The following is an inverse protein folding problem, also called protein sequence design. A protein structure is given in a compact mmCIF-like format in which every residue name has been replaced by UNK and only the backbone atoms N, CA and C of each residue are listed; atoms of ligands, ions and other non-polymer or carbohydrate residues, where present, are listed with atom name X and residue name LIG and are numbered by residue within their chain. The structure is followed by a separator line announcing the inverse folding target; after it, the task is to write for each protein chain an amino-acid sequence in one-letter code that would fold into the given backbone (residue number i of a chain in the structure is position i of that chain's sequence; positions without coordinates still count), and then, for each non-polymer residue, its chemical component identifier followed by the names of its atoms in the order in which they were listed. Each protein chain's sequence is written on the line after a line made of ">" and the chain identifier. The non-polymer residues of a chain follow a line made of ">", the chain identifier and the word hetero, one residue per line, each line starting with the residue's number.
data_IF_981417788702
#
_entry.id   IF_981417788702
#
_cell.length_a   1.000
_cell.length_b   1.000
_cell.length_c   1.000
_cell.angle_alpha   90.00
_cell.angle_beta   90.00
_cell.angle_gamma   90.00
#
_symmetry.space_group_name_H-M   'P 1'
#
loop_
_entity.id
_entity.type
_entity.pdbx_description
1 polymer ?
#
# COMPACT_ATOMS: atom_id res chain seq x y z
N UNK A 1 -21.25 22.88 3.84
CA UNK A 1 -20.09 22.71 4.52
C UNK A 1 -20.59 21.56 5.92
N UNK A 2 -20.21 20.61 5.52
CA UNK A 2 -19.77 19.47 6.50
C UNK A 2 -18.57 18.53 6.51
N UNK A 3 -17.77 18.99 7.44
CA UNK A 3 -16.23 17.84 7.20
C UNK A 3 -16.19 16.56 7.65
N UNK A 4 -16.09 15.85 7.01
CA UNK A 4 -16.17 14.20 7.10
C UNK A 4 -14.94 13.70 8.28
N UNK A 5 -14.71 14.59 8.93
CA UNK A 5 -13.50 14.54 10.51
C UNK A 5 -13.74 13.48 11.65
N UNK A 6 -15.54 13.08 11.83
CA UNK A 6 -15.80 12.89 13.14
C UNK A 6 -16.01 10.80 12.89
N UNK A 7 -15.66 10.25 12.46
CA UNK A 7 -15.91 8.66 12.47
C UNK A 7 -14.96 8.15 12.93
N UNK A 8 -13.50 8.40 13.29
CA UNK A 8 -13.14 7.01 13.79
C UNK A 8 -11.66 7.79 14.78
N UNK A 9 -12.10 8.09 16.05
CA UNK A 9 -11.09 7.47 17.22
C UNK A 9 -12.00 6.85 18.44
N UNK A 10 -11.66 5.62 18.89
CA UNK A 10 -12.09 5.41 20.17
C UNK A 10 -11.47 6.34 21.39
N UNK A 11 -12.30 6.64 22.56
CA UNK A 11 -12.20 7.17 23.65
C UNK A 11 -11.16 6.38 24.50
N UNK A 12 -9.70 7.63 25.03
CA UNK A 12 -9.12 6.57 25.80
C UNK A 12 -9.41 7.47 27.12
N UNK A 13 -9.55 6.35 28.27
CA UNK A 13 -10.10 7.29 29.56
C UNK A 13 -8.49 7.53 29.98
N UNK A 14 -8.29 8.59 30.50
CA UNK A 14 -7.30 9.06 31.28
C UNK A 14 -8.42 9.38 32.77
N UNK A 15 -7.63 8.71 33.67
CA UNK A 15 -8.23 9.05 35.33
C UNK A 15 -7.19 10.24 36.01
N UNK A 16 -7.92 11.47 36.29
CA UNK A 16 -7.29 12.31 37.33
C UNK A 16 -8.69 13.19 38.18
N UNK A 17 -8.08 13.22 39.53
CA UNK A 17 -9.30 13.78 40.10
C UNK A 17 -9.18 14.89 40.47
N UNK A 18 -10.34 15.49 41.05
CA UNK A 18 -10.36 16.75 41.57
C UNK A 18 -11.99 16.91 42.47
N UNK A 19 -11.94 17.18 44.34
CA UNK A 19 -13.21 17.22 44.98
C UNK A 19 -13.50 18.68 44.67
N UNK A 20 -14.93 18.92 44.64
CA UNK A 20 -15.73 20.02 45.61
C UNK A 20 -17.09 20.12 45.77
N UNK A 21 -17.52 19.56 47.07
CA UNK A 21 -19.16 19.68 47.85
C UNK A 21 -20.14 20.04 46.85
N UNK A 22 -21.30 19.68 47.36
CA UNK A 22 -22.06 20.28 48.01
C UNK A 22 -23.59 20.72 47.24
N UNK A 23 -24.53 20.53 47.31
CA UNK A 23 -25.81 21.37 47.25
C UNK A 23 -26.95 20.09 47.38
N UNK A 24 -27.72 20.13 48.47
CA UNK A 24 -28.79 19.19 48.72
C UNK A 24 -30.24 19.53 47.89
N UNK A 25 -31.13 18.22 47.29
CA UNK A 25 -32.35 18.28 47.63
C UNK A 25 -33.48 18.80 47.70
N UNK A 26 -34.71 18.83 46.80
CA UNK A 26 -35.52 17.56 47.39
C UNK A 26 -36.34 16.35 46.15
N UNK A 27 -36.53 15.80 46.93
CA UNK A 27 -37.25 14.24 46.83
C UNK A 27 -38.62 14.55 45.96
N UNK A 28 -38.61 13.56 45.22
CA UNK A 28 -40.50 13.38 44.77
C UNK A 28 -40.40 11.67 44.49
N UNK A 29 -41.13 11.23 45.33
CA UNK A 29 -40.81 9.50 45.01
C UNK A 29 -42.61 9.03 44.55
N UNK A 30 -41.87 8.03 43.58
CA UNK A 30 -43.37 7.28 43.28
C UNK A 30 -42.12 5.58 43.12
N UNK A 31 -42.89 4.86 43.67
CA UNK A 31 -42.46 3.41 43.80
C UNK A 31 -43.21 2.66 42.60
N UNK A 32 -42.43 2.00 42.21
CA UNK A 32 -42.31 0.86 41.32
C UNK A 32 -41.97 -0.80 41.75
N UNK A 33 -42.79 -1.75 42.77
CA UNK A 33 -42.02 -2.88 43.51
C UNK A 33 -41.59 -3.45 42.28
N UNK A 34 -40.50 -4.04 42.90
CA UNK A 34 -39.60 -5.29 42.14
C UNK A 34 -39.88 -6.51 43.54
N UNK A 35 -40.47 -7.65 43.30
CA UNK A 35 -40.66 -8.92 44.41
C UNK A 35 -39.63 -9.53 43.89
N UNK A 36 -38.62 -10.56 44.62
CA UNK A 36 -37.56 -11.25 44.63
C UNK A 36 -37.51 -12.73 43.98
N UNK A 37 -36.37 -12.88 43.62
CA UNK A 37 -36.00 -14.29 43.01
C UNK A 37 -35.99 -15.20 44.17
N UNK A 38 -36.28 -16.20 44.19
CA UNK A 38 -36.48 -17.57 45.09
C UNK A 38 -35.32 -18.65 44.58
N UNK A 39 -33.97 -18.64 45.29
CA UNK A 39 -32.63 -19.48 45.82
C UNK A 39 -33.05 -20.80 45.32
N UNK A 40 -32.66 -21.49 43.83
CA UNK A 40 -33.45 -23.12 43.97
C UNK A 40 -31.65 -23.82 44.54
N UNK A 41 -31.95 -24.45 45.86
CA UNK A 41 -30.86 -25.64 46.27
C UNK A 41 -30.73 -26.93 45.05
N UNK A 42 -29.32 -26.83 44.70
CA UNK A 42 -27.90 -27.69 44.16
C UNK A 42 -28.74 -29.10 44.89
N UNK A 43 -29.60 -30.00 43.79
CA UNK A 43 -29.54 -31.60 43.94
C UNK A 43 -28.93 -32.03 42.77
N UNK A 44 -27.09 -33.00 43.54
CA UNK A 44 -26.45 -33.59 42.63
C UNK A 44 -26.99 -34.87 42.04
N UNK A 45 -27.13 -34.93 40.83
CA UNK A 45 -27.04 -36.10 39.87
C UNK A 45 -27.69 -35.92 38.59
N UNK A 46 -26.76 -35.76 37.83
CA UNK A 46 -26.91 -35.89 36.27
C UNK A 46 -25.63 -35.90 35.75
N UNK A 47 -24.64 -36.45 35.16
CA UNK A 47 -22.98 -36.66 34.46
C UNK A 47 -23.85 -36.21 33.01
N UNK A 48 -22.87 -35.30 32.33
CA UNK A 48 -22.92 -35.33 31.14
C UNK A 48 -23.48 -35.65 29.88
N UNK A 49 -24.33 -34.75 29.47
CA UNK A 49 -24.59 -34.90 27.85
C UNK A 49 -24.77 -33.18 27.03
N UNK A 50 -23.70 -33.02 26.30
CA UNK A 50 -23.75 -32.42 25.02
C UNK A 50 -24.92 -31.98 24.50
N UNK A 51 -25.41 -30.96 24.22
CA UNK A 51 -26.98 -30.92 23.03
C UNK A 51 -26.52 -31.48 21.78
N UNK A 52 -27.26 -32.67 21.34
CA UNK A 52 -27.93 -32.44 20.19
C UNK A 52 -28.63 -31.63 19.11
N UNK A 53 -28.10 -30.50 18.97
CA UNK A 53 -28.82 -29.71 18.13
C UNK A 53 -29.05 -30.78 16.77
N UNK A 54 -30.02 -30.89 16.28
CA UNK A 54 -31.04 -31.46 14.80
C UNK A 54 -31.52 -32.80 15.99
N UNK A 55 -32.63 -32.87 16.19
CA UNK A 55 -33.52 -34.04 16.20
C UNK A 55 -34.84 -33.50 16.09
N UNK A 56 -35.72 -32.65 14.94
CA UNK A 56 -37.02 -32.52 14.35
C UNK A 56 -37.59 -33.43 13.71
N UNK A 57 -37.74 -34.48 14.10
CA UNK A 57 -38.57 -35.36 13.30
C UNK A 57 -39.93 -34.75 12.98
N UNK A 58 -40.08 -33.73 12.39
CA UNK A 58 -41.13 -32.75 11.90
C UNK A 58 -42.14 -34.33 11.06
N UNK A 59 -43.37 -34.24 11.40
CA UNK A 59 -44.90 -35.23 11.11
C UNK A 59 -44.97 -34.43 9.11
N UNK A 60 -44.44 -35.14 8.23
CA UNK A 60 -45.20 -34.79 7.20
C UNK A 60 -46.78 -34.32 7.13
N UNK A 61 -47.24 -33.44 6.83
CA UNK A 61 -48.27 -33.36 6.74
C UNK A 61 -49.38 -34.61 5.95
N UNK A 62 -50.28 -35.13 7.00
CA UNK A 62 -50.67 -36.35 5.90
C UNK A 62 -51.33 -36.21 4.56
N UNK A 63 -51.15 -36.75 3.48
CA UNK A 63 -52.41 -36.88 2.33
C UNK A 63 -53.45 -36.83 2.79
N UNK A 64 -54.22 -36.70 3.28
CA UNK A 64 -55.79 -36.92 3.64
C UNK A 64 -56.80 -35.51 3.01
N UNK A 65 -57.51 -35.93 2.77
CA UNK A 65 -58.33 -36.01 1.95
C UNK A 65 -59.66 -34.14 2.41
N UNK A 66 -59.41 -33.53 2.07
CA UNK A 66 -60.38 -32.33 1.84
C UNK A 66 -60.59 -31.93 3.11
N UNK A 67 -61.37 -30.19 3.03
CA UNK A 67 -62.22 -29.32 2.05
C UNK A 67 -61.20 -27.90 2.03
N UNK A 68 -60.77 -26.90 1.45
CA UNK A 68 -60.43 -25.90 1.02
C UNK A 68 -59.20 -25.12 0.75
N UNK A 69 -59.05 -25.15 -1.30
CA UNK A 69 -58.63 -23.92 -1.39
C UNK A 69 -57.35 -23.60 -1.19
N UNK A 70 -56.39 -24.73 -2.08
CA UNK A 70 -54.94 -24.29 -2.62
C UNK A 70 -55.38 -23.25 -4.05
N UNK A 71 -55.85 -22.27 -3.72
CA UNK A 71 -56.20 -21.06 -5.03
C UNK A 71 -54.82 -20.33 -5.93
N UNK A 72 -53.97 -21.06 -6.95
CA UNK A 72 -52.77 -20.22 -6.78
C UNK A 72 -52.95 -18.87 -7.59
N UNK A 73 -54.50 -18.32 -7.43
CA UNK A 73 -54.62 -16.66 -7.60
C UNK A 73 -54.18 -16.20 -6.44
N UNK A 74 -54.22 -16.86 -5.03
CA UNK A 74 -54.22 -16.04 -3.81
C UNK A 74 -52.56 -15.69 -3.72
N UNK A 75 -52.38 -14.20 -3.23
CA UNK A 75 -51.17 -14.22 -3.23
C UNK A 75 -50.40 -14.73 -1.60
N UNK A 76 -51.25 -14.81 -0.57
CA UNK A 76 -50.93 -15.07 0.41
C UNK A 76 -50.61 -16.82 0.40
N UNK A 77 -50.99 -17.36 -0.41
CA UNK A 77 -51.31 -18.70 -0.53
C UNK A 77 -49.76 -18.87 -1.40
N UNK A 78 -49.60 -18.03 -1.79
CA UNK A 78 -48.17 -18.39 -2.50
C UNK A 78 -46.92 -17.52 -1.91
N UNK A 79 -47.07 -17.31 -0.55
CA UNK A 79 -46.47 -16.74 0.31
C UNK A 79 -45.67 -17.70 1.22
N UNK A 80 -46.89 -18.11 1.57
CA UNK A 80 -47.15 -19.17 2.16
C UNK A 80 -46.21 -20.89 1.84
N UNK A 81 -46.53 -20.84 0.96
CA UNK A 81 -45.77 -21.46 0.04
C UNK A 81 -44.29 -21.76 -0.19
N UNK A 82 -44.19 -19.97 -0.58
CA UNK A 82 -42.53 -19.67 -0.61
C UNK A 82 -41.89 -19.89 0.54
N UNK A 83 -42.32 -19.30 1.91
CA UNK A 83 -41.78 -19.94 2.59
C UNK A 83 -41.50 -21.25 3.07
N UNK A 84 -42.35 -22.02 2.93
CA UNK A 84 -42.43 -23.01 3.17
C UNK A 84 -41.01 -24.11 2.45
N UNK A 85 -41.07 -23.31 0.79
CA UNK A 85 -40.39 -23.86 0.27
C UNK A 85 -38.49 -23.34 0.47
N UNK A 86 -38.89 -21.89 0.83
CA UNK A 86 -37.30 -21.76 1.30
C UNK A 86 -37.00 -22.37 2.59
N UNK A 87 -38.16 -22.70 3.62
CA UNK A 87 -37.48 -23.45 4.74
C UNK A 87 -37.29 -25.02 4.49
N UNK A 88 -37.68 -25.41 3.50
CA UNK A 88 -37.23 -26.81 3.05
C UNK A 88 -36.68 -27.42 1.94
N UNK A 89 -36.48 -26.26 1.55
CA UNK A 89 -34.98 -26.53 0.08
C UNK A 89 -33.90 -27.22 1.20
N UNK A 90 -33.61 -27.92 0.14
CA UNK A 90 -32.37 -29.11 0.37
C UNK A 90 -31.47 -28.19 -0.18
N UNK A 91 -30.38 -28.44 0.67
CA UNK A 91 -29.27 -27.43 -0.12
C UNK A 91 -28.45 -27.99 -1.09
N UNK A 92 -28.14 -27.10 -1.84
CA UNK A 92 -27.95 -27.27 -3.73
C UNK A 92 -26.43 -28.22 -3.81
N UNK A 93 -25.54 -28.74 -2.84
CA UNK A 93 -24.94 -29.42 -2.35
C UNK A 93 -24.44 -29.74 -1.13
N UNK A 94 -24.96 -30.90 -0.65
CA UNK A 94 -24.61 -31.42 0.90
C UNK A 94 -23.03 -31.80 1.01
N UNK A 95 -22.35 -31.80 2.16
CA UNK A 95 -21.48 -32.01 2.80
C UNK A 95 -20.53 -33.58 2.18
N UNK A 96 -21.42 -34.26 2.09
CA UNK A 96 -20.63 -35.72 1.26
C UNK A 96 -20.73 -35.28 -0.07
N UNK A 97 -21.29 -34.59 -0.95
CA UNK A 97 -21.31 -34.37 -2.32
C UNK A 97 -19.81 -33.33 -2.05
N UNK A 98 -19.90 -32.82 -1.43
CA UNK A 98 -18.04 -31.81 -1.29
C UNK A 98 -17.16 -32.83 -1.17
N UNK A 99 -16.84 -33.70 -0.17
CA UNK A 99 -16.63 -34.68 0.11
C UNK A 99 -16.08 -35.33 -0.98
N UNK A 100 -17.22 -35.88 -2.33
CA UNK A 100 -17.37 -36.64 -3.12
C UNK A 100 -16.30 -36.08 -4.29
N UNK A 101 -16.53 -34.73 -4.34
CA UNK A 101 -15.91 -33.84 -4.95
C UNK A 101 -14.87 -33.91 -4.92
N UNK A 102 -13.94 -33.40 -3.60
CA UNK A 102 -12.41 -33.21 -3.65
C UNK A 102 -11.84 -34.77 -3.71
N UNK A 103 -12.17 -35.81 -3.56
CA UNK A 103 -11.92 -36.95 -3.52
C UNK A 103 -11.90 -37.66 -5.01
N UNK A 104 -12.45 -36.98 -5.98
CA UNK A 104 -12.65 -37.31 -7.11
C UNK A 104 -11.41 -37.14 -8.06
N UNK A 105 -11.03 -38.38 -8.76
CA UNK A 105 -9.77 -37.98 -9.54
C UNK A 105 -9.78 -36.85 -10.65
N UNK A 106 -11.31 -36.40 -10.96
CA UNK A 106 -10.86 -35.38 -12.00
C UNK A 106 -10.71 -34.21 -11.23
N UNK A 107 -11.06 -33.96 -9.71
CA UNK A 107 -10.21 -32.91 -8.78
C UNK A 107 -8.62 -32.91 -8.46
N UNK A 108 -8.53 -34.37 -8.52
CA UNK A 108 -7.12 -34.15 -8.24
C UNK A 108 -6.55 -33.97 -9.06
N UNK A 109 -6.48 -34.21 -10.62
CA UNK A 109 -5.66 -33.68 -11.67
C UNK A 109 -5.96 -32.46 -11.79
N UNK A 110 -6.97 -32.14 -11.89
CA UNK A 110 -6.94 -30.35 -11.97
C UNK A 110 -6.11 -29.51 -10.95
N UNK A 111 -6.54 -30.25 -9.69
CA UNK A 111 -5.58 -29.35 -8.59
C UNK A 111 -4.09 -29.43 -8.82
N UNK A 112 -3.78 -30.85 -9.52
CA UNK A 112 -2.64 -30.86 -9.63
C UNK A 112 -1.77 -30.15 -10.95
N UNK A 113 -2.47 -29.82 -12.35
CA UNK A 113 -2.05 -28.95 -12.86
C UNK A 113 -2.25 -27.48 -12.56
N UNK A 114 -3.30 -26.92 -11.51
CA UNK A 114 -3.87 -25.76 -11.22
C UNK A 114 -2.10 -25.63 -10.52
N UNK A 115 -1.39 -26.67 -9.62
CA UNK A 115 -0.40 -26.01 -8.76
C UNK A 115 0.67 -26.13 -9.53
N UNK A 116 0.89 -26.84 -10.04
CA UNK A 116 2.45 -26.77 -11.27
C UNK A 116 1.99 -25.37 -12.38
N UNK A 117 0.68 -24.98 -12.93
CA UNK A 117 0.83 -23.92 -13.77
C UNK A 117 0.94 -22.38 -12.65
N UNK A 118 0.84 -22.54 -11.30
CA UNK A 118 1.04 -21.52 -10.67
C UNK A 118 2.26 -21.44 -9.72
N UNK A 119 2.99 -22.65 -9.61
CA UNK A 119 4.87 -23.08 -10.03
C UNK A 119 5.32 -22.35 -10.91
N UNK A 120 4.65 -22.72 -11.95
CA UNK A 120 5.25 -22.21 -13.46
C UNK A 120 4.93 -20.54 -13.33
N UNK A 121 4.00 -20.13 -12.99
CA UNK A 121 3.69 -18.32 -13.00
C UNK A 121 4.62 -17.83 -12.19
N UNK A 122 4.83 -18.53 -10.82
CA UNK A 122 5.55 -17.61 -9.49
C UNK A 122 7.27 -17.72 -10.85
N UNK A 123 7.66 -19.03 -11.21
CA UNK A 123 9.12 -18.99 -11.87
C UNK A 123 9.38 -17.98 -12.87
N UNK A 124 8.68 -17.91 -13.84
CA UNK A 124 8.81 -16.94 -15.43
C UNK A 124 8.50 -15.86 -14.30
N UNK A 125 7.46 -15.02 -13.56
CA UNK A 125 7.64 -13.84 -13.18
C UNK A 125 8.17 -13.61 -11.76
N UNK A 126 9.63 -14.37 -11.67
CA UNK A 126 10.41 -13.98 -10.50
C UNK A 126 11.77 -13.36 -11.55
N UNK A 127 11.86 -12.18 -11.31
CA UNK A 127 12.97 -11.33 -11.65
C UNK A 127 14.09 -10.65 -11.16
N UNK A 128 15.42 -10.34 -11.36
CA UNK A 128 16.24 -9.95 -10.59
C UNK A 128 16.43 -8.04 -10.46
N UNK A 129 16.52 -7.72 -9.77
CA UNK A 129 16.43 -6.28 -9.36
C UNK A 129 17.74 -5.81 -10.49
N UNK A 130 17.83 -4.61 -11.35
CA UNK A 130 18.80 -4.04 -11.64
C UNK A 130 19.54 -3.25 -10.11
N UNK A 131 20.81 -3.30 -10.05
CA UNK A 131 22.12 -2.90 -9.23
C UNK A 131 22.04 -3.19 -7.88
N UNK A 132 20.79 -3.81 -7.65
CA UNK A 132 20.93 -4.39 -6.20
C UNK A 132 20.51 -5.95 -5.78
N UNK A 133 20.72 -6.50 -6.77
CA UNK A 133 20.82 -7.65 -7.78
C UNK A 133 19.69 -9.27 -6.70
N UNK A 134 18.60 -8.26 -6.06
CA UNK A 134 17.48 -8.71 -5.39
C UNK A 134 16.78 -9.70 -6.23
N UNK A 135 16.45 -11.02 -6.09
CA UNK A 135 15.27 -11.52 -6.46
C UNK A 135 13.87 -11.13 -5.93
N UNK A 136 12.96 -11.05 -6.84
CA UNK A 136 11.68 -11.01 -6.47
C UNK A 136 10.77 -11.43 -7.70
N UNK A 137 9.16 -11.51 -6.85
CA UNK A 137 8.20 -11.58 -7.85
C UNK A 137 7.53 -10.51 -8.26
N UNK A 138 7.73 -10.08 -9.79
CA UNK A 138 6.56 -9.50 -10.12
C UNK A 138 6.30 -9.70 -11.56
N UNK A 139 4.36 -9.68 -11.49
CA UNK A 139 3.90 -9.89 -12.27
C UNK A 139 3.15 -9.38 -13.18
N UNK A 140 3.59 -7.82 -12.67
CA UNK A 140 3.10 -6.51 -13.56
C UNK A 140 4.15 -6.40 -14.92
N UNK A 141 3.90 -5.84 -15.73
CA UNK A 141 4.88 -5.38 -16.83
C UNK A 141 4.83 -3.71 -16.93
N UNK A 142 6.04 -2.91 -17.04
CA UNK A 142 6.46 -1.98 -16.99
C UNK A 142 5.35 -0.91 -17.68
N UNK A 143 4.86 -1.38 -18.27
CA UNK A 143 4.04 -0.84 -19.66
C UNK A 143 2.14 -0.72 -19.05
N UNK A 144 1.90 -2.08 -18.37
CA UNK A 144 0.82 -2.19 -17.16
C UNK A 144 0.81 -1.29 -16.11
N UNK A 145 2.14 -1.02 -15.51
CA UNK A 145 1.99 -0.31 -14.44
C UNK A 145 2.43 1.35 -14.68
N UNK A 146 2.87 1.99 -16.04
CA UNK A 146 2.70 2.98 -16.63
C UNK A 146 1.13 3.73 -17.24
N UNK A 147 0.76 2.44 -17.67
CA UNK A 147 -0.67 3.11 -17.96
C UNK A 147 -1.60 3.23 -16.48
N UNK A 148 -1.38 2.41 -15.79
CA UNK A 148 -2.48 2.84 -14.68
C UNK A 148 -1.59 4.16 -13.94
N UNK A 149 -0.26 4.23 -13.87
CA UNK A 149 0.17 5.58 -13.14
C UNK A 149 -0.52 6.90 -13.92
N UNK A 150 -0.67 6.70 -15.53
CA UNK A 150 -0.92 7.82 -15.70
C UNK A 150 -2.31 8.45 -15.24
N UNK A 151 -3.71 7.75 -14.83
CA UNK A 151 -4.48 7.74 -14.27
C UNK A 151 -4.25 8.54 -12.41
N UNK A 152 -3.29 7.91 -12.09
CA UNK A 152 -2.72 8.82 -10.95
C UNK A 152 -2.02 9.60 -11.34
N UNK A 153 -1.33 9.94 -12.20
CA UNK A 153 -0.90 11.56 -12.93
C UNK A 153 -2.15 12.89 -12.48
N UNK A 154 -3.07 12.40 -13.48
CA UNK A 154 -4.43 13.02 -13.50
C UNK A 154 -4.64 13.34 -12.48
N UNK A 155 -5.36 12.77 -11.41
CA UNK A 155 -5.84 12.57 -9.87
C UNK A 155 -4.89 13.47 -9.33
N UNK A 156 -3.36 13.32 -9.10
CA UNK A 156 -2.39 14.84 -8.46
C UNK A 156 -2.59 16.05 -8.78
N UNK A 157 -2.86 16.41 -10.31
CA UNK A 157 -2.88 17.41 -10.81
C UNK A 157 -4.55 18.20 -10.34
N UNK A 158 -5.46 17.48 -10.49
CA UNK A 158 -6.95 17.38 -9.98
C UNK A 158 -7.37 17.87 -8.39
N UNK A 159 -6.26 16.56 -7.73
CA UNK A 159 -6.21 17.02 -6.12
C UNK A 159 -5.03 18.57 -5.76
N UNK A 160 -4.20 18.78 -6.54
CA UNK A 160 -3.68 20.32 -6.29
C UNK A 160 -4.65 20.93 -6.81
N UNK A 161 -5.45 21.28 -7.82
CA UNK A 161 -5.80 22.25 -8.76
C UNK A 161 -6.99 22.48 -7.69
N UNK A 162 -8.02 21.24 -7.57
CA UNK A 162 -9.20 21.71 -6.17
C UNK A 162 -8.76 21.91 -5.10
N UNK A 163 -7.40 21.66 -4.50
CA UNK A 163 -7.26 22.97 -3.05
C UNK A 163 -7.13 23.80 -3.19
N UNK A 164 -7.08 24.23 -4.72
CA UNK A 164 -6.35 25.56 -4.63
C UNK A 164 -4.87 26.15 -4.97
N UNK A 165 -4.09 25.02 -4.92
CA UNK A 165 -2.86 24.77 -4.99
C UNK A 165 -2.29 25.38 -6.17
N UNK A 166 -1.28 25.41 -7.37
CA UNK A 166 -0.64 25.89 -8.17
C UNK A 166 0.84 25.13 -8.31
N UNK A 167 1.15 24.96 -9.62
CA UNK A 167 2.33 24.63 -10.63
C UNK A 167 3.10 25.60 -10.67
N UNK A 168 4.14 25.61 -10.17
CA UNK A 168 4.66 26.52 -10.61
C UNK A 168 5.54 26.91 -12.28
N UNK A 169 5.93 27.70 -12.80
CA UNK A 169 5.92 28.12 -13.94
C UNK A 169 7.25 27.94 -14.55
N UNK A 170 7.55 27.58 -16.21
CA UNK A 170 8.96 26.68 -15.96
C UNK A 170 10.14 27.77 -15.90
N UNK A 171 9.99 28.88 -15.78
CA UNK A 171 11.14 29.65 -15.63
C UNK A 171 11.25 30.06 -14.25
N UNK A 172 10.77 29.30 -12.99
CA UNK A 172 10.88 29.31 -11.75
C UNK A 172 12.39 29.12 -11.24
N UNK A 173 13.09 29.77 -10.74
CA UNK A 173 14.37 29.10 -10.41
C UNK A 173 14.51 27.46 -9.45
N UNK A 174 13.23 27.52 -9.08
CA UNK A 174 12.87 26.36 -8.10
C UNK A 174 12.49 25.06 -9.68
N UNK A 175 12.13 25.40 -10.40
CA UNK A 175 11.61 24.36 -11.28
C UNK A 175 12.70 24.06 -11.94
N UNK A 176 13.64 25.16 -12.44
CA UNK A 176 15.07 25.19 -13.40
C UNK A 176 16.40 24.10 -12.29
N UNK A 177 16.11 24.62 -11.29
CA UNK A 177 17.00 23.27 -10.32
C UNK A 177 16.57 21.91 -10.61
N UNK A 178 15.34 21.50 -10.62
CA UNK A 178 14.53 20.09 -10.26
C UNK A 178 15.43 20.06 -11.72
N UNK A 179 14.67 20.62 -12.64
CA UNK A 179 15.25 20.37 -14.25
C UNK A 179 16.68 19.89 -14.35
N UNK A 180 17.48 20.43 -13.71
CA UNK A 180 18.96 20.11 -14.22
C UNK A 180 19.40 19.09 -13.11
N UNK A 181 19.29 18.82 -12.41
CA UNK A 181 19.40 17.27 -11.46
C UNK A 181 18.78 16.38 -12.59
N UNK A 182 17.22 16.12 -12.71
CA UNK A 182 16.93 15.25 -13.77
C UNK A 182 17.66 14.93 -14.94
N UNK A 183 17.76 16.26 -15.36
CA UNK A 183 18.95 15.95 -17.07
C UNK A 183 20.31 15.10 -16.55
N UNK A 184 20.61 15.36 -15.59
CA UNK A 184 22.10 14.51 -14.92
C UNK A 184 21.28 12.93 -14.29
N UNK A 185 20.62 12.42 -13.16
CA UNK A 185 19.92 11.56 -12.61
C UNK A 185 19.17 10.46 -14.30
N UNK A 186 18.11 11.03 -14.82
CA UNK A 186 18.29 10.41 -16.15
C UNK A 186 18.96 9.66 -17.66
N UNK A 187 20.31 10.21 -17.36
CA UNK A 187 21.08 9.25 -18.53
C UNK A 187 21.41 8.12 -17.92
N UNK A 188 21.55 8.21 -16.32
CA UNK A 188 22.54 7.70 -15.70
C UNK A 188 21.66 6.36 -14.86
N UNK A 189 20.15 6.33 -14.74
CA UNK A 189 18.73 5.35 -14.59
C UNK A 189 19.12 4.50 -15.64
N UNK A 190 19.15 4.79 -17.12
CA UNK A 190 18.94 3.73 -17.92
C UNK A 190 17.36 3.82 -18.45
N UNK A 191 16.85 5.29 -17.74
CA UNK A 191 14.80 5.50 -18.18
C UNK A 191 15.46 6.34 -19.42
N UNK A 192 16.14 6.56 -19.64
CA UNK A 192 16.00 7.53 -21.18
C UNK A 192 14.66 7.58 -22.02
N UNK A 193 14.51 6.66 -22.17
CA UNK A 193 13.10 6.37 -22.78
C UNK A 193 11.61 6.56 -22.39
N UNK A 194 11.57 6.85 -21.43
CA UNK A 194 10.23 7.72 -20.51
C UNK A 194 10.00 9.19 -21.11
N UNK A 195 8.72 9.82 -20.75
CA UNK A 195 8.37 10.87 -21.11
C UNK A 195 8.33 11.51 -19.94
N UNK A 196 9.75 11.79 -19.82
CA UNK A 196 10.03 12.83 -18.64
C UNK A 196 9.53 13.99 -18.39
N UNK A 197 8.45 14.54 -17.45
CA UNK A 197 7.79 15.86 -17.48
C UNK A 197 8.30 16.31 -15.88
N UNK A 198 8.71 17.48 -15.48
CA UNK A 198 8.70 18.22 -13.74
C UNK A 198 8.20 18.90 -13.79
N UNK A 199 7.07 18.85 -12.60
CA UNK A 199 6.11 19.63 -12.27
C UNK A 199 6.25 20.15 -10.59
N UNK A 200 6.88 21.02 -10.78
CA UNK A 200 6.83 21.47 -8.75
C UNK A 200 5.74 22.61 -8.24
N UNK A 201 4.95 21.96 -7.22
CA UNK A 201 3.91 22.17 -6.46
C UNK A 201 4.72 23.64 -6.03
N UNK A 202 3.53 24.59 -5.93
CA UNK A 202 3.65 26.22 -4.67
C UNK A 202 3.46 25.59 -3.34
N UNK A 203 4.04 24.56 -3.35
CA UNK A 203 3.27 24.38 -1.10
C UNK A 203 4.80 24.29 -0.56
N UNK A 204 4.76 25.67 0.10
CA UNK A 204 5.78 25.45 1.02
C UNK A 204 5.91 24.94 2.35
N UNK A 205 4.95 24.24 2.88
CA UNK A 205 4.33 23.88 3.63
C UNK A 205 4.84 22.32 3.96
N UNK A 206 4.29 21.14 2.71
CA UNK A 206 4.71 19.97 2.63
C UNK A 206 6.05 19.78 1.97
N UNK A 207 6.42 18.75 3.07
CA UNK A 207 8.03 18.26 2.54
C UNK A 207 8.06 16.81 1.99
N UNK A 208 7.83 16.90 0.63
CA UNK A 208 7.37 15.88 -0.19
C UNK A 208 7.98 16.24 -1.18
N UNK A 209 8.33 14.63 -2.30
CA UNK A 209 8.60 14.64 -3.56
C UNK A 209 8.29 13.23 -4.05
N UNK A 210 8.23 13.30 -5.29
CA UNK A 210 7.69 11.68 -5.26
C UNK A 210 8.05 11.42 -7.49
N UNK A 211 8.12 10.38 -8.14
CA UNK A 211 8.29 10.19 -9.25
C UNK A 211 7.32 8.93 -9.91
N UNK A 212 6.23 9.28 -10.28
CA UNK A 212 5.74 7.71 -10.66
C UNK A 212 6.00 7.56 -11.97
N UNK A 213 5.73 6.48 -12.25
CA UNK A 213 6.23 5.72 -13.49
C UNK A 213 5.77 6.01 -14.82
N UNK A 214 6.53 6.29 -15.81
CA UNK A 214 6.17 6.99 -17.29
C UNK A 214 6.61 8.64 -16.81
N UNK A 215 7.54 8.24 -16.37
CA UNK A 215 8.74 9.76 -16.02
C UNK A 215 8.28 10.98 -15.49
N UNK A 216 6.56 10.88 -14.77
CA UNK A 216 6.15 11.83 -14.35
C UNK A 216 6.77 12.50 -12.67
N UNK A 217 7.66 14.00 -12.64
CA UNK A 217 8.23 14.47 -11.31
C UNK A 217 6.96 15.24 -10.89
N UNK A 218 6.94 15.00 -9.11
CA UNK A 218 6.35 15.98 -8.62
C UNK A 218 7.36 16.32 -7.51
N UNK A 219 7.27 17.76 -7.43
CA UNK A 219 8.19 18.11 -6.04
C UNK A 219 7.10 19.33 -5.38
N UNK A 220 6.93 19.12 -3.97
CA UNK A 220 6.13 20.24 -3.18
C UNK A 220 7.36 21.28 -2.83
N UNK A 221 7.36 22.27 -3.37
CA UNK A 221 8.36 23.32 -3.12
C UNK A 221 8.95 23.52 -1.53
N UNK A 222 8.31 23.24 -0.68
CA UNK A 222 8.40 23.08 0.99
C UNK A 222 10.21 21.66 1.14
N UNK A 223 9.66 21.01 0.69
CA UNK A 223 11.37 20.06 0.69
C UNK A 223 12.73 20.88 0.27
N UNK A 224 12.32 21.68 -1.09
CA UNK A 224 13.80 21.80 -1.09
C UNK A 224 14.67 22.85 -0.22
N UNK A 225 14.03 23.23 0.64
CA UNK A 225 13.89 24.12 2.23
C UNK A 225 15.29 22.94 2.55
N UNK A 226 14.74 21.84 2.88
CA UNK A 226 15.66 20.54 3.30
C UNK A 226 16.81 19.98 2.32
N UNK A 227 16.57 20.31 0.90
CA UNK A 227 17.27 19.92 0.46
C UNK A 227 18.73 20.88 0.36
N UNK A 228 18.44 21.76 0.48
CA UNK A 228 19.46 23.34 0.46
C UNK A 228 20.16 23.60 -0.47
N UNK A 229 20.91 22.17 -1.70
CA UNK A 229 21.68 22.34 -2.89
C UNK A 229 20.84 21.47 -3.54
N UNK A 230 21.83 21.56 -5.12
CA UNK A 230 21.38 20.50 -5.83
C UNK A 230 21.89 18.80 -5.31
N UNK A 231 22.60 18.65 -4.75
CA UNK A 231 23.15 17.24 -3.83
C UNK A 231 22.32 16.92 -3.10
N UNK A 232 21.31 17.62 -2.37
CA UNK A 232 20.41 17.11 -1.64
C UNK A 232 19.45 16.59 -2.22
N UNK A 233 19.21 17.33 -3.28
CA UNK A 233 17.99 17.31 -4.29
C UNK A 233 18.24 16.29 -4.93
N UNK A 234 19.28 15.65 -6.10
CA UNK A 234 19.86 14.49 -6.51
C UNK A 234 19.44 13.52 -5.61
N UNK A 235 19.67 13.36 -3.82
CA UNK A 235 19.78 12.34 -3.28
C UNK A 235 17.77 12.01 -2.88
N UNK A 236 17.03 13.09 -2.89
CA UNK A 236 15.76 12.62 -3.34
C UNK A 236 15.30 12.20 -4.62
N UNK A 237 15.91 12.94 -5.24
CA UNK A 237 15.13 12.42 -6.84
C UNK A 237 15.50 10.90 -7.30
N UNK A 238 17.02 10.80 -6.71
CA UNK A 238 17.76 9.55 -7.00
C UNK A 238 16.88 8.53 -6.30
N UNK A 239 16.63 8.71 -5.34
CA UNK A 239 15.29 7.57 -4.50
C UNK A 239 14.04 7.63 -4.86
N UNK A 240 14.37 9.02 -5.56
CA UNK A 240 12.20 8.16 -6.08
C UNK A 240 13.05 7.78 -7.70
N UNK A 241 13.36 7.81 -8.45
CA UNK A 241 13.81 7.03 -9.69
C UNK A 241 14.41 5.63 -9.17
N UNK A 242 14.94 4.96 -8.14
CA UNK A 242 15.38 4.25 -8.05
C UNK A 242 14.34 3.33 -7.89
N UNK A 243 12.80 3.77 -7.02
CA UNK A 243 11.31 3.47 -7.02
C UNK A 243 10.93 2.46 -8.34
N UNK A 244 11.57 3.43 -9.09
CA UNK A 244 10.67 3.24 -10.58
C UNK A 244 11.65 2.06 -10.94
N UNK A 245 13.19 2.71 -11.03
CA UNK A 245 14.01 1.44 -11.96
C UNK A 245 14.26 0.36 -11.21
N UNK A 246 13.50 0.04 -9.66
CA UNK A 246 13.25 -0.94 -8.80
C UNK A 246 12.18 -1.46 -9.17
N UNK A 247 11.17 -0.91 -10.37
CA UNK A 247 9.67 -1.07 -9.93
C UNK A 247 8.81 -1.79 -8.98
N UNK A 248 8.90 -0.92 -7.98
CA UNK A 248 8.52 -1.29 -6.38
C UNK A 248 7.20 -1.31 -6.61
N UNK A 249 6.32 -0.12 -7.42
CA UNK A 249 4.95 -0.09 -7.40
C UNK A 249 4.63 -1.64 -8.13
N UNK A 250 5.06 -1.91 -8.88
CA UNK A 250 4.46 -3.41 -9.51
C UNK A 250 4.85 -4.48 -8.61
N UNK A 251 6.11 -4.58 -8.17
CA UNK A 251 5.92 -5.48 -7.37
C UNK A 251 5.16 -5.90 -5.64
N UNK A 252 4.97 -4.32 -5.58
CA UNK A 252 3.96 -4.09 -4.47
C UNK A 252 2.14 -4.63 -5.21
N UNK A 253 1.69 -4.05 -6.03
CA UNK A 253 0.13 -4.59 -6.72
C UNK A 253 0.85 -6.15 -7.28
N UNK A 254 1.90 -6.51 -7.10
CA UNK A 254 1.73 -8.10 -7.40
C UNK A 254 1.49 -8.69 -6.06
N UNK A 255 2.23 -8.66 -4.90
CA UNK A 255 1.71 -8.37 -3.61
C UNK A 255 0.59 -8.59 -3.02
N UNK A 256 -0.22 -7.90 -3.55
CA UNK A 256 -2.12 -7.55 -3.60
C UNK A 256 -2.68 -8.57 -3.75
N UNK A 257 -1.76 -9.44 -4.80
CA UNK A 257 -2.88 -10.07 -5.57
C UNK A 257 -3.47 -11.29 -4.78
N UNK A 258 -2.25 -11.79 -4.14
CA UNK A 258 -3.05 -12.87 -3.27
C UNK A 258 -4.23 -12.60 -2.16
N UNK A 259 -3.97 -11.72 -1.56
CA UNK A 259 -5.00 -11.28 -0.31
C UNK A 259 -6.58 -10.48 -0.98
N UNK A 260 -6.14 -10.29 -2.33
CA UNK A 260 -7.26 -9.80 -3.06
C UNK A 260 -7.96 -11.02 -3.20
N UNK A 261 -7.19 -12.09 -4.11
CA UNK A 261 -8.02 -13.13 -4.82
C UNK A 261 -8.58 -13.92 -3.21
N UNK A 262 -7.96 -13.85 -2.33
CA UNK A 262 -8.59 -14.62 -1.23
C UNK A 262 -9.66 -14.14 0.03
N UNK A 263 -9.65 -12.52 -0.50
CA UNK A 263 -10.92 -11.46 -0.11
C UNK A 263 -12.31 -11.92 -1.24
N UNK A 264 -11.81 -11.85 -2.45
CA UNK A 264 -12.66 -11.84 -3.46
C UNK A 264 -13.69 -13.52 -3.34
N UNK A 265 -12.47 -14.38 -3.16
CA UNK A 265 -13.29 -15.52 -2.74
C UNK A 265 -14.20 -15.62 -1.83
N UNK A 266 -14.05 -15.58 -0.90
CA UNK A 266 -14.35 -15.10 0.43
C UNK A 266 -16.04 -14.69 0.37
N UNK A 267 -15.77 -13.44 -0.59
CA UNK A 267 -17.20 -12.50 -0.79
C UNK A 267 -18.13 -13.58 -1.72
N UNK A 268 -17.31 -14.32 -2.47
CA UNK A 268 -18.32 -15.01 -3.57
C UNK A 268 -18.67 -16.43 -2.56
N UNK A 269 -18.10 -16.93 -1.59
CA UNK A 269 -18.16 -17.98 -0.76
C UNK A 269 -19.76 -17.25 0.36
N UNK A 270 -19.15 -16.58 0.26
CA UNK A 270 -20.50 -16.23 1.72
C UNK A 270 -22.03 -15.35 0.98
N UNK A 271 -22.25 -15.82 -0.30
CA UNK A 271 -22.94 -15.99 -1.21
C UNK A 271 -23.40 -14.00 -0.83
N UNK A 272 -22.47 -12.84 -0.23
CA UNK A 272 -22.87 -11.57 -0.39
C UNK A 272 -22.04 -10.99 -1.98
N UNK A 273 -23.11 -10.82 -3.04
CA UNK A 273 -22.82 -9.97 -3.66
C UNK A 273 -22.74 -8.36 -3.34
N UNK A 274 -21.83 -8.07 -2.59
CA UNK A 274 -21.98 -6.00 -2.77
C UNK A 274 -22.60 -6.14 -4.40
N UNK A 275 -23.24 -4.65 -4.27
CA UNK A 275 -23.84 -4.18 -5.78
C UNK A 275 -22.20 -4.06 -6.61
N UNK A 276 -22.16 -4.34 -7.64
CA UNK A 276 -20.89 -4.42 -8.70
C UNK A 276 -20.15 -2.79 -8.42
N UNK A 277 -21.47 -1.40 -8.32
CA UNK A 277 -20.35 -0.27 -8.41
C UNK A 277 -19.50 -0.36 -6.73
N UNK A 278 -19.87 -1.18 -5.36
CA UNK A 278 -18.90 -0.74 -4.60
C UNK A 278 -17.55 -1.83 -4.78
N UNK A 279 -17.61 -2.66 -5.50
CA UNK A 279 -16.91 -3.37 -5.63
C UNK A 279 -15.61 -3.15 -6.45
N UNK A 280 -16.68 -1.74 -7.99
CA UNK A 280 -16.00 -1.17 -9.34
C UNK A 280 -15.25 0.25 -8.04
N UNK A 281 -15.85 0.58 -7.01
CA UNK A 281 -15.18 1.70 -6.27
C UNK A 281 -14.51 1.31 -5.45
N UNK A 282 -14.31 0.08 -4.37
CA UNK A 282 -13.37 -0.51 -3.83
C UNK A 282 -11.71 -0.68 -4.58
N UNK A 283 -12.06 -1.71 -5.55
CA UNK A 283 -10.86 -1.65 -6.79
C UNK A 283 -10.12 -0.97 -7.61
N UNK A 284 -11.62 0.28 -7.90
CA UNK A 284 -10.43 1.06 -8.94
C UNK A 284 -10.26 2.02 -8.59
N UNK A 285 -10.47 3.25 -7.88
CA UNK A 285 -9.89 4.53 -7.78
C UNK A 285 -9.46 4.53 -6.11
N UNK A 286 -9.85 4.15 -5.16
CA UNK A 286 -9.41 4.03 -3.84
C UNK A 286 -8.16 3.60 -3.58
N UNK A 287 -7.86 2.20 -4.49
CA UNK A 287 -7.19 1.24 -5.01
C UNK A 287 -6.08 1.67 -4.91
N UNK A 288 -5.68 2.15 -6.02
CA UNK A 288 -4.77 3.35 -6.76
C UNK A 288 -3.80 4.24 -5.82
N UNK A 289 -4.91 4.99 -5.17
CA UNK A 289 -4.36 6.01 -4.00
C UNK A 289 -3.69 5.65 -2.88
N UNK A 290 -4.50 4.27 -2.64
CA UNK A 290 -3.84 3.16 -1.51
C UNK A 290 -2.48 2.76 -1.87
N UNK A 291 -2.84 2.05 -3.18
CA UNK A 291 -1.07 1.20 -3.75
C UNK A 291 0.01 2.67 -3.74
N UNK A 292 -0.58 4.19 -4.02
CA UNK A 292 0.39 5.19 -4.82
C UNK A 292 1.09 5.58 -3.25
N UNK A 293 0.16 5.92 -2.00
CA UNK A 293 0.22 6.70 -1.41
C UNK A 293 0.54 6.05 0.24
N UNK A 294 0.36 4.56 0.25
CA UNK A 294 1.25 3.63 1.55
C UNK A 294 2.63 3.38 1.23
N UNK A 295 2.97 3.36 2.59
CA UNK A 295 4.60 3.17 2.82
C UNK A 295 5.38 1.90 1.88
N UNK A 296 6.62 2.10 1.59
CA UNK A 296 7.36 1.05 0.79
C UNK A 296 7.32 0.55 2.07
N UNK A 297 7.80 -1.19 1.36
CA UNK A 297 8.44 -2.08 2.32
C UNK A 297 9.56 -1.75 2.78
N UNK A 298 9.96 -1.64 4.51
CA UNK A 298 11.60 -1.27 4.92
C UNK A 298 12.50 -1.88 3.94
N UNK A 299 12.61 -3.11 3.15
CA UNK A 299 13.64 -4.05 1.57
C UNK A 299 13.35 -2.85 0.67
N UNK A 300 12.71 -2.51 0.18
CA UNK A 300 11.95 -1.61 -0.63
C UNK A 300 12.91 -0.78 -0.75
N UNK A 301 12.25 0.17 0.49
CA UNK A 301 13.36 1.53 1.06
C UNK A 301 14.47 1.27 0.90
N UNK A 302 14.97 0.36 1.66
CA UNK A 302 16.51 0.44 1.86
C UNK A 302 17.52 0.26 0.48
N UNK A 303 16.46 -0.60 -0.47
CA UNK A 303 17.03 -1.26 -2.26
C UNK A 303 17.40 0.40 -2.91
N UNK A 304 15.96 1.33 -2.65
CA UNK A 304 15.62 2.46 -3.14
C UNK A 304 16.89 3.53 -2.81
N UNK A 305 17.25 3.61 -1.09
CA UNK A 305 18.14 4.18 -0.46
C UNK A 305 19.89 3.83 -1.25
N UNK A 306 19.91 2.29 -1.14
CA UNK A 306 21.18 2.04 -2.27
C UNK A 306 21.01 2.49 -3.53
N UNK A 307 20.40 2.37 -4.50
CA UNK A 307 20.16 2.45 -5.93
C UNK A 307 20.55 3.87 -6.06
N UNK A 308 19.62 4.80 -5.29
CA UNK A 308 19.51 6.48 -5.16
C UNK A 308 20.69 7.03 -5.00
N UNK A 309 21.05 6.49 -4.14
CA UNK A 309 22.78 6.63 -3.28
C UNK A 309 24.03 6.88 -4.96
N UNK A 310 23.70 5.41 -5.60
CA UNK A 310 24.69 5.23 -6.74
C UNK A 310 24.27 5.73 -7.78
N UNK A 311 23.28 6.16 -8.07
CA UNK A 311 22.62 7.02 -8.89
C UNK A 311 23.11 8.50 -8.78
N UNK A 312 23.15 9.19 -7.60
CA UNK A 312 23.16 10.57 -7.34
C UNK A 312 25.02 10.57 -7.63
N UNK A 313 26.28 9.59 -7.05
CA UNK A 313 27.07 9.41 -7.62
C UNK A 313 27.44 9.42 -8.93
N UNK A 314 26.95 8.63 -9.82
CA UNK A 314 27.12 8.38 -11.06
C UNK A 314 26.75 9.71 -12.14
N UNK A 315 25.48 10.29 -11.36
CA UNK A 315 25.07 11.71 -11.89
C UNK A 315 26.06 12.94 -11.25
N UNK A 316 26.94 12.62 -10.89
CA UNK A 316 28.22 13.60 -10.53
C UNK A 316 27.68 14.55 -9.36
N UNK A 317 27.02 13.77 -8.48
CA UNK A 317 26.53 14.61 -7.02
C UNK A 317 26.89 14.16 -5.95
N UNK A 318 27.29 14.76 -4.61
CA UNK A 318 28.48 14.44 -3.72
C UNK A 318 27.41 13.43 -2.79
N UNK A 319 27.78 11.95 -2.74
CA UNK A 319 26.92 11.58 -2.20
C UNK A 319 26.88 11.41 -0.69
N UNK A 320 27.80 12.12 0.32
CA UNK A 320 27.95 12.87 1.30
C UNK A 320 26.80 13.66 1.90
N UNK A 321 26.55 14.39 0.70
CA UNK A 321 24.97 14.86 1.08
C UNK A 321 23.63 14.27 1.62
N UNK A 322 23.42 12.97 1.20
CA UNK A 322 22.77 12.40 1.01
C UNK A 322 22.64 12.07 3.00
N UNK A 323 23.00 11.73 3.82
CA UNK A 323 23.12 11.73 5.04
C UNK A 323 23.04 13.14 5.73
N UNK A 324 23.39 14.05 5.65
CA UNK A 324 23.26 15.65 5.79
C UNK A 324 21.94 15.84 5.59
N UNK A 325 21.07 15.66 4.08
CA UNK A 325 19.66 15.61 3.92
C UNK A 325 18.87 14.62 5.12
N UNK A 326 18.98 13.65 4.78
CA UNK A 326 18.40 12.58 6.13
C UNK A 326 18.32 12.69 7.34
N UNK A 327 19.45 13.47 8.02
CA UNK A 327 19.16 14.15 9.36
C UNK A 327 18.37 15.43 9.28
N UNK A 328 18.63 16.37 8.22
CA UNK A 328 17.30 16.89 8.25
C UNK A 328 16.31 17.25 8.23
N UNK A 329 16.30 15.76 7.75
CA UNK A 329 14.56 15.11 7.44
C UNK A 329 14.22 14.53 9.04
N UNK A 330 14.86 13.92 9.63
CA UNK A 330 14.84 13.61 10.95
C UNK A 330 14.44 14.40 12.07
N UNK A 331 15.36 15.49 11.70
CA UNK A 331 14.99 17.13 12.60
C UNK A 331 13.60 17.80 12.77
N UNK A 332 13.60 17.77 11.11
CA UNK A 332 12.15 18.35 10.92
C UNK A 332 11.04 17.32 11.38
N UNK A 333 11.09 16.26 11.33
CA UNK A 333 9.88 15.12 11.95
C UNK A 333 10.13 15.12 13.31
N UNK A 334 11.53 15.90 14.08
CA UNK A 334 10.98 15.73 15.38
C UNK A 334 10.74 16.80 16.32
N UNK A 335 10.88 17.88 15.24
CA UNK A 335 10.43 19.55 15.61
C UNK A 335 9.17 19.83 15.55
N UNK A 336 8.06 19.03 15.03
CA UNK A 336 7.04 19.27 14.72
C UNK A 336 6.94 20.58 13.53
N UNK A 337 8.21 21.12 12.61
CA UNK A 337 8.33 22.02 11.76
C UNK A 337 7.48 21.76 10.48
N UNK A 338 6.70 20.25 10.59
CA UNK A 338 5.44 20.11 9.88
C UNK A 338 4.46 19.34 10.97
N UNK A 339 3.00 20.23 10.45
CA UNK A 339 2.45 20.14 11.62
C UNK A 339 1.56 18.23 12.35
N UNK A 340 2.28 17.48 10.91
CA UNK A 340 1.99 16.37 11.02
C UNK A 340 3.62 15.76 10.54
N UNK A 341 3.83 14.44 10.59
CA UNK A 341 4.88 13.62 10.05
C UNK A 341 4.89 14.36 8.90
N UNK A 342 6.38 14.34 8.31
CA UNK A 342 6.46 14.86 6.58
C UNK A 342 6.21 13.89 5.78
N UNK A 343 5.39 14.16 5.09
CA UNK A 343 4.23 13.25 4.00
C UNK A 343 5.08 12.51 3.54
N UNK A 344 6.08 13.07 3.01
CA UNK A 344 7.67 11.96 2.76
C UNK A 344 8.02 11.23 3.61
N UNK A 345 7.68 11.24 4.94
CA UNK A 345 8.13 10.31 6.26
C UNK A 345 7.30 9.34 6.09
N UNK A 346 5.99 9.75 5.66
CA UNK A 346 4.87 8.97 5.99
C UNK A 346 4.56 8.06 4.76
N UNK A 347 5.00 8.17 3.44
CA UNK A 347 5.42 7.24 2.20
C UNK A 347 6.80 6.73 1.98
N UNK A 348 8.19 7.20 2.61
CA UNK A 348 9.42 6.61 2.78
C UNK A 348 9.57 6.83 4.41
N UNK A 349 8.92 6.04 5.07
CA UNK A 349 9.64 5.70 6.43
C UNK A 349 11.12 5.27 6.56
N UNK A 350 11.67 6.23 7.19
CA UNK A 350 12.80 6.15 7.31
C UNK A 350 13.16 4.95 8.30
N UNK A 351 14.18 3.98 8.15
CA UNK A 351 14.60 2.64 8.56
C UNK A 351 15.21 3.04 9.86
N UNK A 352 15.21 2.75 11.08
CA UNK A 352 15.78 2.99 12.32
C UNK A 352 17.79 3.18 11.88
N UNK A 353 18.33 2.18 10.73
CA UNK A 353 19.66 1.94 10.31
C UNK A 353 19.59 2.85 9.34
N UNK A 354 18.66 3.77 8.76
CA UNK A 354 18.97 4.18 7.50
C UNK A 354 20.53 4.76 7.18
N UNK A 355 20.81 5.77 8.23
CA UNK A 355 22.00 6.46 8.17
C UNK A 355 23.38 6.04 8.48
N UNK A 356 23.35 4.68 9.14
CA UNK A 356 24.22 3.52 9.01
C UNK A 356 24.20 2.68 7.96
N UNK A 357 23.41 2.57 7.25
CA UNK A 357 23.57 1.85 5.85
C UNK A 357 23.96 2.53 5.27
N UNK A 358 24.06 3.90 4.66
CA UNK A 358 24.59 5.15 4.21
C UNK A 358 25.85 5.46 4.09
N UNK A 359 26.67 5.30 5.70
CA UNK A 359 27.91 4.78 6.19
C UNK A 359 28.47 3.70 5.63
N UNK A 360 27.77 2.66 5.30
CA UNK A 360 28.32 1.57 5.32
C UNK A 360 28.46 1.38 3.38
N UNK A 361 27.73 2.20 2.88
CA UNK A 361 27.55 2.46 1.34
C UNK A 361 28.82 3.37 0.79
N UNK A 362 29.01 4.10 1.89
CA UNK A 362 29.46 5.35 1.72
C UNK A 362 30.88 5.42 0.60
N UNK A 363 31.69 4.06 0.99
CA UNK A 363 32.92 3.79 0.43
C UNK A 363 32.72 3.65 -1.55
N UNK A 364 31.83 2.76 -1.36
CA UNK A 364 31.29 2.24 -2.37
C UNK A 364 30.57 3.82 -3.67
N UNK A 365 30.14 4.18 -2.77
CA UNK A 365 29.23 5.47 -3.64
C UNK A 365 30.43 6.49 -3.95
N UNK A 366 31.14 6.93 -3.20
CA UNK A 366 32.50 7.50 -3.20
C UNK A 366 33.46 7.36 -4.36
N UNK A 367 33.55 6.03 -4.73
CA UNK A 367 34.51 5.04 -5.62
C UNK A 367 33.84 5.12 -6.73
N UNK A 368 32.13 4.98 -6.93
CA UNK A 368 31.50 5.42 -7.98
C UNK A 368 31.42 7.15 -8.77
N UNK A 369 31.56 7.84 -7.68
CA UNK A 369 31.30 9.32 -8.11
C UNK A 369 33.06 9.89 -8.57
N UNK A 370 33.94 8.97 -7.97
CA UNK A 370 35.48 9.15 -8.53
C UNK A 370 35.64 8.43 -9.94
N UNK A 371 35.24 7.25 -10.20
CA UNK A 371 34.95 6.59 -11.43
C UNK A 371 34.11 7.31 -12.41
N UNK A 372 33.20 7.76 -12.62
CA UNK A 372 32.41 8.58 -13.07
C UNK A 372 33.49 10.13 -13.38
N UNK A 373 32.68 10.68 -14.69
CA UNK A 373 33.59 11.75 -15.26
C UNK A 373 33.05 13.06 -15.04
N UNK A 374 32.78 12.92 -13.44
CA UNK A 374 32.67 14.86 -13.09
C UNK A 374 33.59 15.88 -13.20
N UNK A 375 34.33 15.21 -13.58
CA UNK A 375 35.43 16.70 -13.64
C UNK A 375 36.09 16.58 -15.05
N UNK A 376 34.62 16.17 -16.13
CA UNK A 376 35.38 16.20 -17.17
C UNK A 376 37.07 16.22 -18.15
N UNK A 377 37.22 16.57 -18.58
CA UNK A 377 39.02 16.66 -19.28
C UNK A 377 40.06 16.73 -17.95
N UNK A 378 39.76 16.76 -16.65
CA UNK A 378 40.55 16.87 -15.52
C UNK A 378 40.75 15.84 -15.11
N UNK A 379 39.06 14.39 -15.33
CA UNK A 379 39.12 13.09 -15.04
C UNK A 379 40.11 12.28 -15.61
N UNK A 380 40.15 12.87 -17.44
CA UNK A 380 40.88 12.09 -18.11
C UNK A 380 42.67 12.23 -17.62
N UNK A 381 42.73 13.52 -17.62
CA UNK A 381 43.98 14.13 -16.64
C UNK A 381 45.08 13.27 -15.66
N UNK A 382 43.70 13.09 -14.88
CA UNK A 382 43.61 12.36 -13.69
C UNK A 382 44.02 10.91 -13.79
N UNK A 383 43.55 10.02 -14.85
CA UNK A 383 43.64 8.81 -14.78
C UNK A 383 44.74 8.83 -15.45
N UNK A 384 45.42 9.74 -16.57
CA UNK A 384 46.51 9.49 -17.41
C UNK A 384 47.82 9.71 -16.34
N UNK A 385 47.57 10.76 -15.37
CA UNK A 385 48.87 10.61 -14.65
C UNK A 385 48.73 9.52 -13.75
N UNK A 386 47.79 8.95 -12.92
CA UNK A 386 47.84 7.54 -12.51
C UNK A 386 48.35 6.58 -13.04
N UNK A 387 48.00 6.39 -14.78
CA UNK A 387 48.74 5.72 -15.13
C UNK A 387 50.63 5.57 -15.68
N UNK A 388 50.70 7.05 -16.08
CA UNK A 388 51.95 7.36 -16.08
C UNK A 388 52.52 7.14 -14.52
N UNK A 389 51.90 7.29 -13.50
CA UNK A 389 52.71 7.29 -12.17
C UNK A 389 52.98 5.24 -11.39
N UNK A 390 51.69 4.72 -12.36
CA UNK A 390 52.20 3.43 -12.19
C UNK A 390 52.91 2.48 -13.16
N UNK A 391 53.12 3.16 -14.37
CA UNK A 391 54.28 2.67 -15.33
C UNK A 391 53.35 1.61 -16.32
N UNK A 392 51.83 1.77 -16.42
CA UNK A 392 51.46 1.09 -17.23
C UNK A 392 51.47 1.86 -19.04
N UNK A 393 52.16 1.21 -19.53
CA UNK A 393 51.36 1.55 -20.93
C UNK A 393 50.95 1.30 -21.91
N UNK A 394 49.90 2.51 -22.28
CA UNK A 394 48.47 2.37 -22.58
C UNK A 394 48.98 2.68 -24.15
N UNK A 395 49.76 2.68 -24.86
CA UNK A 395 50.36 2.10 -26.40
C UNK A 395 51.90 1.82 -26.64
N UNK A 396 52.10 1.04 -26.82
CA UNK A 396 53.20 0.55 -27.95
C UNK A 396 53.34 1.07 -29.35
N UNK A 397 53.56 1.79 -29.72
CA UNK A 397 53.86 2.42 -31.54
C UNK A 397 54.52 0.78 -32.01
#
# INVERSE_FOLDING_TARGET
>A
MFTLRALLRPPALRAAPRQLAGLSIPATRQQARIPPFPIIRNNSRLQQQYPRLFSQTVRRPAAGRGPGGYDPRNPAHREVLREYNIRTAKPLMTVDDIGRFFKSRGFAGTAVVAVLAGIAFVYFNTQTVPVSGRRRFNCYSEASVETLSAQQVKRVIYDVESQGGRFLPSWDPRVLMVQRVMRRLIPVSGLEDQDWEVRVIDDPTTLNAFVLPGGKVFVHSGILRLTRNEDGLAAVLGHEIAHNLAQHVGERWTQSIGPNIFLGSMVILSGMFPPVMALVQYLGTGFMDLMFARPMGRKQESEADYIGLMLMAEACYDPREAIAFWQRMDMAAKQGQAEEVPEFMSTHPSNEHRIEDYRKWMPKAIEKYEASDCQGTAGFANMFRRALNKGSMIVQF
#
